data_IF_198368022210
#
_entry.id   IF_198368022210
#
_cell.length_a   1.000
_cell.length_b   1.000
_cell.length_c   1.000
_cell.angle_alpha   90.00
_cell.angle_beta   90.00
_cell.angle_gamma   90.00
#
_symmetry.space_group_name_H-M   'P 1'
#
loop_
_entity.id
_entity.type
_entity.pdbx_description
1 polymer ?
#
# COMPACT_ATOMS: atom_id res chain seq x y z
N UNK A 1 5.47 -1.98 12.66
CA UNK A 1 4.66 -1.58 11.30
C UNK A 1 3.62 -2.55 11.34
N UNK A 2 2.49 -1.97 11.41
CA UNK A 2 1.30 -2.96 10.93
C UNK A 2 1.73 -3.43 8.88
N UNK A 3 1.67 -4.66 8.85
CA UNK A 3 1.96 -5.15 7.88
C UNK A 3 1.03 -6.26 6.86
N UNK A 4 0.83 -6.44 5.83
CA UNK A 4 -0.40 -7.14 4.82
C UNK A 4 0.52 -7.53 3.50
N UNK A 5 0.97 -8.87 3.46
CA UNK A 5 1.74 -9.27 2.45
C UNK A 5 0.78 -10.14 1.96
N UNK A 6 1.09 -10.01 0.22
CA UNK A 6 0.49 -10.75 -0.41
C UNK A 6 0.93 -11.11 -1.64
N UNK A 7 0.65 -12.27 -2.69
CA UNK A 7 1.01 -12.44 -4.00
C UNK A 7 -0.17 -12.05 -4.69
N UNK A 8 0.33 -11.46 -5.85
CA UNK A 8 -0.74 -11.17 -6.98
C UNK A 8 -0.08 -11.58 -8.31
N UNK A 9 -1.11 -11.98 -8.90
CA UNK A 9 -0.66 -12.17 -10.67
C UNK A 9 -1.15 -10.94 -11.32
N UNK A 10 -0.97 -10.53 -12.39
CA UNK A 10 -1.25 -9.65 -13.51
C UNK A 10 -2.57 -9.67 -13.53
N UNK A 11 -3.50 -10.85 -13.60
CA UNK A 11 -4.72 -11.06 -13.82
C UNK A 11 -5.70 -10.93 -12.87
N UNK A 12 -4.66 -10.70 -11.46
CA UNK A 12 -5.57 -10.14 -10.44
C UNK A 12 -5.53 -8.76 -9.97
N UNK A 13 -5.17 -7.54 -10.49
CA UNK A 13 -4.98 -6.51 -10.59
C UNK A 13 -6.07 -5.79 -11.14
N UNK A 14 -7.30 -6.28 -11.95
CA UNK A 14 -8.73 -5.67 -12.03
C UNK A 14 -9.34 -5.92 -10.11
N UNK A 15 -9.46 -7.02 -10.00
CA UNK A 15 -9.71 -7.12 -8.57
C UNK A 15 -9.25 -6.43 -7.30
N UNK A 16 -7.73 -6.27 -7.77
CA UNK A 16 -7.28 -5.56 -6.43
C UNK A 16 -8.19 -3.70 -6.86
N UNK A 17 -7.43 -3.15 -8.09
CA UNK A 17 -8.65 -1.94 -8.65
C UNK A 17 -9.91 -2.02 -7.71
N UNK A 18 -10.69 -2.93 -8.24
CA UNK A 18 -12.30 -2.86 -7.95
C UNK A 18 -12.50 -2.95 -6.04
N UNK A 19 -11.69 -3.66 -5.27
CA UNK A 19 -11.54 -3.55 -4.02
C UNK A 19 -10.74 -2.23 -3.33
N UNK A 20 -10.22 -1.69 -4.06
CA UNK A 20 -9.71 0.04 -3.53
C UNK A 20 -10.50 0.68 -4.45
N UNK A 21 -11.01 0.89 -5.12
CA UNK A 21 -12.09 1.81 -5.61
C UNK A 21 -13.49 1.84 -5.28
N UNK A 22 -13.49 0.75 -4.80
CA UNK A 22 -15.10 0.60 -3.92
C UNK A 22 -15.04 1.21 -2.36
N UNK A 23 -14.07 1.32 -1.89
CA UNK A 23 -13.66 2.14 -0.40
C UNK A 23 -13.54 3.58 -0.55
N UNK A 24 -14.30 4.62 -0.77
CA UNK A 24 -14.54 5.81 -0.68
C UNK A 24 -13.79 6.51 0.20
N UNK A 25 -13.40 5.56 0.81
CA UNK A 25 -12.39 6.59 2.04
C UNK A 25 -10.70 6.49 1.93
N UNK A 26 -11.10 5.72 0.48
CA UNK A 26 -9.47 5.94 0.22
C UNK A 26 -9.16 6.22 -0.49
N UNK A 27 -8.24 7.41 -1.04
CA UNK A 27 -7.66 7.75 -2.19
C UNK A 27 -6.44 7.59 -2.54
N UNK A 28 -5.68 7.25 -4.13
CA UNK A 28 -4.49 7.25 -4.74
C UNK A 28 -4.02 8.86 -4.74
N UNK A 29 -2.81 8.70 -3.81
CA UNK A 29 -2.02 10.27 -4.32
C UNK A 29 -0.85 9.58 -5.90
N UNK A 30 -1.39 10.51 -6.74
CA UNK A 30 -0.88 10.49 -8.09
C UNK A 30 -0.22 11.78 -8.55
N UNK A 31 1.17 11.59 -9.20
CA UNK A 31 1.86 12.53 -10.03
C UNK A 31 0.55 13.55 -11.05
N UNK A 32 0.59 14.65 -11.40
CA UNK A 32 -0.36 15.00 -12.60
C UNK A 32 0.84 15.75 -13.03
N UNK A 33 1.68 16.67 -13.21
CA UNK A 33 2.56 17.05 -13.98
C UNK A 33 4.05 17.81 -13.26
N UNK A 34 5.11 17.34 -13.07
CA UNK A 34 6.13 18.54 -12.61
C UNK A 34 6.31 17.93 -11.08
N UNK A 35 5.80 18.85 -10.43
CA UNK A 35 5.90 18.21 -9.16
C UNK A 35 4.47 18.62 -7.87
N UNK A 36 3.45 18.51 -9.16
CA UNK A 36 1.93 18.43 -8.71
C UNK A 36 1.83 17.86 -8.45
N UNK A 37 1.28 17.32 -7.59
CA UNK A 37 0.06 16.09 -6.80
C UNK A 37 -1.34 15.86 -6.79
N UNK A 38 -1.92 15.03 -7.12
CA UNK A 38 -3.62 14.77 -6.10
C UNK A 38 -3.68 13.88 -5.79
N UNK A 39 -4.88 14.08 -4.79
CA UNK A 39 -5.35 12.77 -4.48
C UNK A 39 -6.70 12.31 -5.86
N UNK A 40 -6.55 11.25 -5.94
CA UNK A 40 -8.21 10.88 -6.97
C UNK A 40 -8.32 8.81 -6.36
N UNK A 41 -9.76 9.14 -6.52
CA UNK A 41 -10.36 7.61 -6.46
C UNK A 41 -10.97 6.56 -7.18
N UNK A 42 -9.90 6.96 -8.75
CA UNK A 42 -9.44 6.05 -9.62
C UNK A 42 -8.34 5.73 -9.39
N UNK A 43 -8.39 4.13 -9.08
CA UNK A 43 -7.15 3.44 -9.06
C UNK A 43 -6.61 2.61 -9.81
N UNK A 44 -5.70 3.48 -10.67
CA UNK A 44 -4.89 3.25 -12.11
C UNK A 44 -3.79 2.12 -11.87
N UNK A 45 -3.84 0.79 -10.91
CA UNK A 45 -2.92 0.17 -10.47
C UNK A 45 -2.94 -0.89 -12.03
N UNK A 46 -1.81 -0.89 -12.90
CA UNK A 46 -1.56 -1.24 -14.24
C UNK A 46 -0.07 -1.79 -13.92
N UNK A 47 1.09 -1.66 -13.36
CA UNK A 47 1.88 -2.03 -13.28
C UNK A 47 2.47 -2.20 -11.59
N UNK A 48 3.86 -3.02 -11.61
CA UNK A 48 5.00 -2.79 -10.48
C UNK A 48 4.99 -1.35 -9.79
N UNK A 49 4.69 -1.30 -8.54
CA UNK A 49 5.35 0.17 -7.83
C UNK A 49 5.13 0.27 -6.27
N UNK A 50 5.33 1.37 -5.80
CA UNK A 50 4.93 1.77 -4.36
C UNK A 50 4.10 3.32 -4.56
N UNK A 51 2.41 2.42 -4.24
CA UNK A 51 1.42 3.51 -4.04
C UNK A 51 1.34 4.20 -2.74
N UNK A 52 0.74 5.41 -2.76
CA UNK A 52 0.92 6.42 -1.51
C UNK A 52 -1.08 6.22 -1.74
N UNK A 53 -1.53 5.87 -0.55
CA UNK A 53 -2.76 5.72 -0.27
C UNK A 53 -3.12 6.72 0.98
N UNK A 54 -4.21 7.77 1.14
CA UNK A 54 -4.40 8.46 1.48
C UNK A 54 -5.53 7.71 2.56
N UNK A 55 -6.21 8.18 3.21
CA UNK A 55 -7.19 7.81 4.68
C UNK A 55 -7.97 8.91 4.64
N UNK A 56 -8.65 8.99 3.48
CA UNK A 56 -9.57 10.55 3.81
C UNK A 56 -9.93 11.01 4.97
N UNK A 57 -10.33 10.07 5.55
CA UNK A 57 -11.02 10.35 6.97
C UNK A 57 -10.06 11.04 8.20
N UNK A 58 -8.73 10.50 8.02
CA UNK A 58 -7.74 10.74 8.54
C UNK A 58 -7.15 12.61 9.15
N UNK A 59 -7.97 13.15 7.65
CA UNK A 59 -7.53 14.57 7.92
C UNK A 59 -6.86 14.88 7.13
N UNK A 60 -5.99 16.32 6.90
CA UNK A 60 -5.28 16.69 5.72
C UNK A 60 -4.05 15.56 5.97
N UNK A 61 -3.05 16.26 5.17
CA UNK A 61 -1.81 15.40 4.77
C UNK A 61 -0.59 16.90 5.12
N UNK A 62 0.45 15.88 5.62
CA UNK A 62 1.41 17.22 5.97
C UNK A 62 2.50 17.34 4.59
N UNK A 63 2.46 18.64 4.65
CA UNK A 63 3.34 19.20 3.64
C UNK A 63 4.45 19.67 4.37
N UNK A 64 6.14 18.52 3.82
CA UNK A 64 7.50 18.81 4.64
C UNK A 64 7.73 19.66 3.70
N UNK A 65 8.68 20.62 4.64
CA UNK A 65 9.20 21.30 3.73
C UNK A 65 10.97 20.83 3.19
N UNK A 66 11.72 21.21 2.67
CA UNK A 66 12.95 20.97 2.61
C UNK A 66 14.06 21.54 3.31
N UNK A 67 14.02 22.29 4.11
CA UNK A 67 14.60 23.28 5.36
C UNK A 67 14.58 22.66 6.21
N UNK A 68 15.55 22.12 6.93
CA UNK A 68 15.61 21.66 8.60
C UNK A 68 14.99 22.90 9.54
N UNK A 69 14.46 22.83 10.28
CA UNK A 69 13.62 23.82 11.01
C UNK A 69 12.36 24.57 10.49
N UNK A 70 12.28 24.47 9.25
CA UNK A 70 11.18 25.21 8.85
C UNK A 70 9.85 24.40 9.44
N UNK A 71 8.67 25.63 9.33
CA UNK A 71 7.31 24.74 9.62
C UNK A 71 6.90 23.67 8.64
N UNK A 72 6.17 22.75 9.35
CA UNK A 72 5.21 21.67 8.55
C UNK A 72 4.11 22.51 7.82
N UNK A 73 3.95 22.48 6.82
CA UNK A 73 2.71 22.53 5.98
C UNK A 73 1.68 22.10 6.10
N UNK A 74 0.40 22.14 6.25
CA UNK A 74 -0.68 21.57 5.99
C UNK A 74 -1.22 20.94 4.39
N UNK A 75 -1.65 19.94 3.51
CA UNK A 75 -2.16 20.02 2.36
C UNK A 75 -4.30 19.50 2.94
N UNK A 76 -4.69 20.69 3.24
CA UNK A 76 -6.06 21.06 3.60
C UNK A 76 -6.95 19.87 2.36
N UNK A 77 -6.91 19.99 1.33
CA UNK A 77 -7.32 19.20 0.29
C UNK A 77 -6.43 18.72 -0.63
N UNK A 78 -6.28 17.57 -0.65
CA UNK A 78 -5.07 16.23 -1.14
C UNK A 78 -6.14 16.47 -2.55
N UNK A 79 -7.07 16.45 -3.03
CA UNK A 79 -7.87 16.51 -4.14
C UNK A 79 -8.08 17.46 -4.80
N UNK A 80 -7.93 18.89 -4.07
CA UNK A 80 -7.87 20.12 -5.30
C UNK A 80 -6.24 19.89 -6.21
N UNK A 81 -5.07 19.24 -5.18
CA UNK A 81 -4.03 19.17 -5.52
C UNK A 81 -2.93 20.30 -5.20
N UNK A 82 -1.64 19.79 -5.06
CA UNK A 82 -0.50 20.41 -4.00
C UNK A 82 0.58 20.39 -4.73
N UNK A 83 1.19 21.72 -4.68
CA UNK A 83 2.73 21.00 -5.26
C UNK A 83 3.63 20.97 -3.98
N UNK A 84 4.30 19.64 -4.35
CA UNK A 84 4.86 18.86 -3.54
C UNK A 84 6.67 20.12 -3.31
N UNK A 85 6.59 20.23 -1.74
CA UNK A 85 8.24 20.95 -1.44
C UNK A 85 9.17 19.55 -1.43
N UNK A 86 9.43 18.50 -0.86
CA UNK A 86 10.17 17.79 -0.61
C UNK A 86 9.90 16.08 -1.13
N UNK A 87 10.92 15.59 -1.93
CA UNK A 87 10.21 14.28 -2.40
C UNK A 87 11.56 13.47 -1.33
N UNK A 88 11.25 11.98 -1.64
CA UNK A 88 12.33 11.04 -1.12
C UNK A 88 11.56 9.35 -2.29
N UNK A 89 13.05 8.87 -2.55
CA UNK A 89 13.03 8.36 -4.00
C UNK A 89 12.03 8.77 -4.93
N UNK A 90 12.03 9.87 -5.42
CA UNK A 90 10.82 10.11 -6.36
C UNK A 90 9.20 10.62 -6.18
N UNK A 91 8.93 10.69 -4.57
CA UNK A 91 7.91 10.42 -4.32
C UNK A 91 7.54 11.82 -2.71
N UNK A 92 6.78 12.13 -2.91
CA UNK A 92 6.37 12.85 -2.10
C UNK A 92 6.78 12.37 -0.58
N UNK A 93 7.36 13.06 0.78
CA UNK A 93 7.93 12.88 1.70
C UNK A 93 6.49 13.64 2.44
N UNK A 94 6.31 12.81 3.49
CA UNK A 94 4.91 13.19 4.32
C UNK A 94 5.57 12.56 5.74
N UNK A 95 6.74 12.36 5.86
CA UNK A 95 7.24 11.75 6.93
C UNK A 95 6.32 10.71 7.91
N UNK A 96 5.58 10.70 8.79
CA UNK A 96 5.26 9.13 9.12
C UNK A 96 3.77 9.24 9.54
N UNK A 97 2.55 10.04 8.77
CA UNK A 97 1.34 10.72 9.80
C UNK A 97 0.51 8.82 9.28
N UNK A 98 0.13 8.77 9.97
CA UNK A 98 -0.67 7.82 10.47
C UNK A 98 -2.11 7.80 10.02
N UNK A 99 -2.30 8.61 8.65
CA UNK A 99 -3.11 8.88 7.59
C UNK A 99 -2.98 8.23 6.45
N UNK A 100 -1.56 7.51 6.53
CA UNK A 100 -0.68 7.28 5.16
C UNK A 100 -0.86 5.93 4.97
N UNK A 101 -1.21 5.12 4.06
CA UNK A 101 -0.73 3.44 3.96
C UNK A 101 -0.03 3.39 2.63
N UNK A 102 0.89 2.46 2.81
CA UNK A 102 1.65 2.04 1.29
C UNK A 102 0.74 1.09 0.74
N UNK A 103 0.90 1.16 -0.84
CA UNK A 103 0.60 -0.31 -1.26
C UNK A 103 1.90 -0.77 -2.01
N UNK A 104 3.00 -1.36 -2.07
CA UNK A 104 3.84 -1.73 -2.39
C UNK A 104 3.38 -3.19 -3.30
N UNK A 105 3.06 -2.96 -4.70
CA UNK A 105 2.80 -3.69 -5.47
C UNK A 105 3.69 -4.46 -6.68
N UNK A 106 3.96 -6.07 -6.36
CA UNK A 106 5.06 -6.50 -7.47
C UNK A 106 3.98 -8.06 -8.03
N UNK A 107 3.74 -8.10 -8.92
CA UNK A 107 3.25 -8.92 -9.74
C UNK A 107 4.13 -10.32 -10.42
N UNK A 108 5.16 -9.49 -10.28
CA UNK A 108 6.65 -10.38 -11.02
C UNK A 108 7.70 -9.93 -10.10
N UNK A 109 8.27 -11.36 -9.46
CA UNK A 109 9.65 -11.22 -9.10
C UNK A 109 10.56 -10.67 -9.55
N UNK A 110 11.81 -9.81 -9.11
CA UNK A 110 12.89 -9.29 -9.92
C UNK A 110 13.69 -10.35 -10.06
N UNK A 111 13.94 -11.54 -9.27
CA UNK A 111 14.63 -12.68 -8.88
C UNK A 111 13.97 -13.60 -8.10
N UNK A 112 14.09 -15.26 -8.06
CA UNK A 112 14.14 -15.73 -10.02
C UNK A 112 12.90 -14.96 -11.14
N UNK A 113 14.09 -14.81 -12.38
CA UNK A 113 12.43 -15.06 -13.19
C UNK A 113 11.64 -15.40 -13.33
N UNK A 114 10.89 -14.82 -13.74
CA UNK A 114 9.23 -15.69 -13.58
C UNK A 114 8.60 -16.23 -12.76
N UNK A 115 9.08 -15.91 -11.20
CA UNK A 115 8.51 -15.82 -9.53
C UNK A 115 7.46 -14.72 -9.60
N UNK A 116 6.46 -14.63 -8.67
CA UNK A 116 5.47 -13.85 -7.92
C UNK A 116 6.24 -13.22 -7.32
N UNK A 117 6.16 -11.91 -7.62
CA UNK A 117 6.39 -10.74 -6.84
C UNK A 117 5.96 -10.51 -5.23
N UNK A 118 6.48 -10.44 -4.25
CA UNK A 118 5.75 -10.33 -2.89
C UNK A 118 5.41 -9.15 -2.72
N UNK A 119 4.33 -8.79 -2.96
CA UNK A 119 3.30 -7.23 -2.55
C UNK A 119 2.59 -6.83 -1.15
N UNK A 120 2.52 -5.90 -0.60
CA UNK A 120 2.39 -6.00 0.61
C UNK A 120 1.37 -4.22 0.91
N UNK A 121 0.16 -4.31 1.97
CA UNK A 121 0.61 -3.19 2.31
C UNK A 121 0.92 -2.58 3.44
N UNK A 122 1.60 -1.45 3.98
CA UNK A 122 2.29 -1.25 5.12
C UNK A 122 1.41 0.07 5.14
N UNK A 123 1.35 -0.06 6.68
CA UNK A 123 0.91 1.21 7.75
C UNK A 123 2.15 1.84 9.02
N UNK A 124 1.97 2.46 9.00
CA UNK A 124 2.93 2.87 10.33
C UNK A 124 2.46 2.86 11.46
N UNK A 125 0.49 3.01 11.43
CA UNK A 125 -0.35 2.71 12.58
C UNK A 125 0.54 3.56 13.87
N UNK A 126 0.27 2.75 15.39
CA UNK A 126 0.78 3.60 16.22
C UNK A 126 2.34 3.51 16.96
N UNK A 127 2.74 3.21 15.79
CA UNK A 127 4.44 3.21 15.93
C UNK A 127 4.78 4.45 16.96
N UNK A 128 4.22 5.90 16.84
CA UNK A 128 4.84 6.81 17.61
C UNK A 128 3.52 7.06 18.78
N UNK A 129 2.77 5.82 18.82
CA UNK A 129 2.11 6.49 20.19
C UNK A 129 2.58 7.09 21.97
N UNK A 130 3.78 6.24 22.07
CA UNK A 130 5.01 6.49 23.58
C UNK A 130 5.17 8.24 23.08
N UNK A 131 5.37 8.54 22.02
CA UNK A 131 5.23 10.25 21.85
C UNK A 131 4.23 11.10 21.44
N UNK A 132 3.06 10.38 21.95
CA UNK A 132 2.16 11.03 21.79
C UNK A 132 1.09 11.03 20.17
N UNK A 133 1.53 10.36 19.69
CA UNK A 133 1.14 10.73 17.82
C UNK A 133 0.45 9.26 18.18
N UNK A 134 -0.68 9.22 18.13
CA UNK A 134 -1.35 7.78 18.06
C UNK A 134 -2.21 8.45 16.70
N UNK A 135 -2.00 7.05 15.97
CA UNK A 135 -3.35 7.07 14.55
C UNK A 135 -4.69 7.42 15.04
N UNK A 136 -5.34 7.89 14.77
CA UNK A 136 -6.69 8.00 14.72
C UNK A 136 -7.41 6.46 14.50
N UNK A 137 -8.31 6.77 15.55
CA UNK A 137 -9.33 5.31 15.40
C UNK A 137 -9.76 4.76 14.37
N UNK A 138 -10.11 5.80 13.59
CA UNK A 138 -10.77 5.65 12.02
C UNK A 138 -10.41 4.95 11.44
N UNK A 139 -8.44 5.10 11.24
CA UNK A 139 -7.69 4.50 10.27
C UNK A 139 -7.46 3.41 11.14
N UNK A 140 -7.43 2.71 12.59
CA UNK A 140 -7.28 1.80 12.82
C UNK A 140 -8.63 0.65 12.49
N UNK A 141 -9.75 1.06 12.57
CA UNK A 141 -10.51 0.21 12.18
C UNK A 141 -10.63 0.44 10.32
N UNK A 142 -10.21 0.96 9.80
CA UNK A 142 -10.21 0.81 8.43
C UNK A 142 -9.04 0.09 8.24
N UNK A 143 -8.04 -0.15 8.70
CA UNK A 143 -7.22 -1.09 8.70
C UNK A 143 -6.88 -2.42 8.84
N UNK A 144 -8.09 -2.45 9.84
CA UNK A 144 -8.78 -3.95 10.53
C UNK A 144 -9.51 -4.51 9.07
N UNK A 145 -10.62 -3.66 8.60
CA UNK A 145 -11.62 -3.62 7.39
C UNK A 145 -10.70 -4.24 6.04
N UNK A 146 -9.76 -3.87 5.58
CA UNK A 146 -8.85 -4.52 5.02
C UNK A 146 -8.36 -5.64 4.97
N UNK A 147 -7.66 -6.13 6.27
CA UNK A 147 -7.57 -7.15 7.10
C UNK A 147 -8.45 -8.30 6.33
N UNK A 148 -9.79 -7.83 7.21
CA UNK A 148 -10.95 -8.52 7.05
C UNK A 148 -11.40 -9.05 5.15
N UNK A 149 -11.13 -7.70 4.46
CA UNK A 149 -11.43 -8.05 3.26
C UNK A 149 -10.69 -8.96 2.77
N UNK A 150 -9.44 -9.21 2.92
CA UNK A 150 -7.93 -9.98 2.43
C UNK A 150 -8.38 -11.36 2.50
N UNK A 151 -8.72 -11.56 4.26
CA UNK A 151 -8.86 -12.84 4.52
C UNK A 151 -10.45 -13.57 4.12
N UNK A 152 -11.32 -12.71 3.53
CA UNK A 152 -12.38 -13.15 2.92
C UNK A 152 -12.07 -13.53 1.14
N UNK A 153 -11.11 -12.45 0.49
CA UNK A 153 -10.56 -12.84 -0.69
C UNK A 153 -10.01 -13.62 -0.65
N UNK A 154 -8.98 -14.01 -0.06
CA UNK A 154 -7.69 -15.04 -0.44
C UNK A 154 -6.97 -15.96 0.62
N UNK A 155 -7.26 -17.25 0.45
CA UNK A 155 -6.50 -18.13 1.35
C UNK A 155 -4.88 -17.13 1.87
N UNK A 156 -4.23 -17.55 3.14
CA UNK A 156 -3.57 -17.89 3.19
C UNK A 156 -2.63 -19.07 3.35
N UNK A 157 -1.14 -18.89 2.30
CA UNK A 157 -0.05 -19.78 1.33
C UNK A 157 0.76 -19.43 2.04
N UNK A 158 2.28 -20.59 2.68
CA UNK A 158 3.52 -20.43 3.09
C UNK A 158 4.14 -19.46 1.87
N UNK A 159 5.53 -18.88 2.56
CA UNK A 159 5.89 -18.09 1.96
C UNK A 159 6.89 -18.81 0.78
N UNK A 160 6.97 -18.34 -0.65
CA UNK A 160 7.77 -18.95 -2.17
C UNK A 160 6.97 -20.20 -2.59
N UNK A 161 6.43 -21.36 -1.65
CA UNK A 161 5.77 -22.23 -2.38
C UNK A 161 4.72 -22.91 -1.71
N UNK A 162 3.49 -22.98 -2.31
CA UNK A 162 2.54 -23.95 -1.30
C UNK A 162 2.86 -25.83 -0.69
N UNK A 163 3.77 -26.21 -1.12
CA UNK A 163 4.05 -27.79 -1.33
C UNK A 163 4.81 -27.74 -0.05
N UNK A 164 5.50 -26.41 1.08
CA UNK A 164 6.41 -26.67 2.13
C UNK A 164 5.89 -26.28 3.44
N UNK A 165 6.10 -27.91 4.43
CA UNK A 165 5.55 -27.72 5.79
C UNK A 165 5.67 -26.39 6.21
N UNK A 166 5.33 -25.18 5.91
CA UNK A 166 5.51 -24.09 6.64
C UNK A 166 4.21 -23.43 7.09
N UNK A 167 4.02 -22.72 7.92
CA UNK A 167 2.93 -21.87 8.53
C UNK A 167 2.65 -21.03 7.36
N UNK A 168 0.78 -21.23 7.34
CA UNK A 168 0.69 -19.52 6.01
C UNK A 168 0.60 -18.64 6.91
N UNK A 169 0.85 -17.65 6.11
CA UNK A 169 1.24 -16.38 6.43
C UNK A 169 1.00 -15.03 5.27
N UNK A 170 1.12 -15.62 4.35
CA UNK A 170 0.97 -14.48 2.72
C UNK A 170 -0.60 -14.68 2.39
N UNK A 171 -1.50 -13.93 2.21
CA UNK A 171 -2.56 -14.29 1.01
C UNK A 171 -1.61 -14.18 -0.10
N UNK A 172 -3.03 -14.99 -1.11
CA UNK A 172 -2.58 -15.55 -2.44
C UNK A 172 -3.91 -14.73 -2.92
N UNK A 173 -3.87 -13.42 -3.72
CA UNK A 173 -4.84 -13.49 -4.48
C UNK A 173 -5.31 -14.67 -5.71
N UNK A 174 -6.63 -15.13 -6.21
CA UNK A 174 -6.85 -16.01 -6.95
C UNK A 174 -6.61 -16.43 -7.96
N UNK A 175 -5.40 -15.53 -8.87
CA UNK A 175 -4.53 -15.68 -9.68
C UNK A 175 -3.20 -16.18 -9.46
N UNK A 176 -2.70 -15.77 -8.74
CA UNK A 176 -1.60 -15.91 -7.65
C UNK A 176 -1.51 -17.34 -7.47
N UNK A 177 -2.88 -17.47 -6.54
CA UNK A 177 -2.37 -18.78 -6.27
C UNK A 177 -3.31 -20.39 -6.92
N UNK A 178 -3.45 -19.43 -8.11
CA UNK A 178 -3.19 -20.72 -9.37
C UNK A 178 -2.03 -20.62 -9.76
N UNK A 179 -1.16 -19.84 -10.07
CA UNK A 179 0.09 -20.32 -10.18
C UNK A 179 0.95 -20.86 -9.79
N UNK A 180 0.62 -20.59 -8.46
CA UNK A 180 1.21 -21.06 -7.04
C UNK A 180 1.15 -22.60 -7.08
N UNK A 181 0.40 -22.99 -7.23
CA UNK A 181 -0.62 -24.55 -7.29
C UNK A 181 -0.28 -25.39 -8.49
N UNK A 182 0.03 -24.29 -9.74
CA UNK A 182 0.75 -24.92 -10.85
C UNK A 182 2.39 -24.98 -10.80
N UNK A 183 3.09 -24.94 -9.48
CA UNK A 183 4.38 -24.56 -9.54
C UNK A 183 5.31 -23.98 -9.20
N UNK A 184 4.28 -22.11 -9.77
CA UNK A 184 5.38 -21.18 -9.87
C UNK A 184 5.78 -21.11 -8.50
N UNK A 185 7.05 -20.37 -8.45
CA UNK A 185 7.76 -20.33 -7.02
C UNK A 185 7.27 -18.56 -6.77
N UNK A 186 7.45 -18.25 -5.48
CA UNK A 186 7.04 -16.86 -4.95
C UNK A 186 8.16 -16.39 -4.60
N UNK A 187 8.63 -14.34 -4.23
CA UNK A 187 9.65 -14.31 -3.40
C UNK A 187 8.81 -14.50 -1.73
N UNK A 188 10.28 -14.60 -1.10
CA UNK A 188 9.93 -14.49 0.14
C UNK A 188 9.87 -13.30 1.31
N UNK A 189 10.86 -12.27 0.30
CA UNK A 189 10.96 -11.45 0.69
C UNK A 189 10.48 -9.81 -0.19
N UNK A 190 9.93 -8.94 0.89
CA UNK A 190 10.01 -7.69 -0.31
C UNK A 190 10.91 -7.06 -0.71
N UNK A 191 11.16 -6.15 -1.77
CA UNK A 191 12.53 -5.85 -2.51
C UNK A 191 12.58 -4.57 -2.76
#
# INVERSE_FOLDING_TARGET
MPWLPFYASRSDLPLLRDMLTSDADLALLVPVEGDLWKATLDFALGQDGRFALWHVPSGPLPLMPDGVGEAIGMIENPFAGWRHLRFADGRPFFGSPPGLLWLELHVQAKQPANSLGLSCFEWIGNYFAGLGDVAPKVTEKRWAKLRGRFSKLAPRVPRGAIDRDRKPEVFALPGALEMLRAGVRADTFPK
#
